data_IF_768428428688
#
_entry.id   IF_768428428688
#
_cell.length_a   1.000
_cell.length_b   1.000
_cell.length_c   1.000
_cell.angle_alpha   90.00
_cell.angle_beta   90.00
_cell.angle_gamma   90.00
#
_symmetry.space_group_name_H-M   'P 1'
#
loop_
_entity.id
_entity.type
_entity.pdbx_description
1 polymer ?
#
# COMPACT_ATOMS: atom_id res chain seq x y z
N UNK A 1 -1.04 -14.10 5.12
CA UNK A 1 0.05 -12.41 4.92
C UNK A 1 0.31 -12.21 3.59
N UNK A 2 -0.36 -11.57 3.01
CA UNK A 2 0.88 -11.67 1.68
C UNK A 2 2.10 -10.78 1.84
N UNK A 3 2.96 -11.07 1.48
CA UNK A 3 4.44 -10.77 1.14
C UNK A 3 4.83 -9.79 0.70
N UNK A 4 3.93 -8.93 -0.52
CA UNK A 4 3.62 -8.19 -1.51
C UNK A 4 3.28 -7.02 -0.42
N UNK A 5 2.45 -6.96 0.68
CA UNK A 5 1.80 -5.59 1.42
C UNK A 5 3.11 -5.25 2.36
N UNK A 6 3.72 -4.06 2.65
CA UNK A 6 4.17 -3.87 3.97
C UNK A 6 2.96 -2.96 4.65
N UNK A 7 2.99 -3.28 6.08
CA UNK A 7 1.95 -2.50 6.58
C UNK A 7 3.04 -1.66 7.92
N UNK A 8 3.35 -0.36 7.66
CA UNK A 8 4.11 0.41 8.34
C UNK A 8 3.70 0.83 9.69
N UNK A 9 2.47 1.46 10.28
CA UNK A 9 2.17 1.61 11.20
C UNK A 9 0.48 1.11 11.78
N UNK A 10 0.51 1.10 12.95
CA UNK A 10 -0.89 0.95 13.86
C UNK A 10 -2.14 2.14 13.89
N UNK A 11 -2.92 2.63 12.77
CA UNK A 11 -3.95 3.47 12.49
C UNK A 11 -4.78 4.19 13.60
N UNK A 12 -3.91 4.73 15.12
CA UNK A 12 -4.89 5.99 15.47
C UNK A 12 -5.84 6.69 15.01
N UNK A 13 -6.23 6.92 13.90
CA UNK A 13 -5.90 8.09 13.18
C UNK A 13 -8.05 7.40 12.23
N UNK A 14 -7.81 6.30 12.19
CA UNK A 14 -9.50 5.82 11.36
C UNK A 14 -9.04 6.18 10.05
N UNK A 15 -7.84 6.81 9.42
CA UNK A 15 -8.18 6.98 7.84
C UNK A 15 -6.58 5.72 7.60
N UNK A 16 -7.23 5.02 6.44
CA UNK A 16 -5.78 4.29 5.60
C UNK A 16 -4.85 5.24 4.28
N UNK A 17 -3.99 4.60 3.62
CA UNK A 17 -3.51 5.19 2.93
C UNK A 17 -2.55 4.54 2.05
N UNK A 18 -3.11 4.11 0.68
CA UNK A 18 -2.01 3.05 0.06
C UNK A 18 -0.72 3.41 -0.78
N UNK A 19 0.26 3.14 -0.61
CA UNK A 19 1.04 3.55 -1.73
C UNK A 19 1.50 2.25 -2.61
N UNK A 20 1.41 3.04 -3.99
CA UNK A 20 1.94 1.97 -5.23
C UNK A 20 2.82 2.75 -6.14
N UNK A 21 3.99 2.29 -5.50
CA UNK A 21 5.13 2.95 -6.32
C UNK A 21 5.14 2.39 -8.01
N UNK A 22 5.99 3.45 -8.53
CA UNK A 22 5.75 3.37 -10.31
C UNK A 22 7.08 2.26 -10.59
N UNK A 23 6.90 2.31 -11.98
CA UNK A 23 7.78 1.24 -12.66
C UNK A 23 9.53 1.78 -12.26
N UNK A 24 10.04 0.81 -11.97
CA UNK A 24 11.81 1.48 -11.53
C UNK A 24 11.53 1.97 -10.10
N UNK A 25 10.43 1.71 -9.09
CA UNK A 25 10.72 2.31 -7.85
C UNK A 25 10.34 1.38 -7.00
N UNK A 26 11.27 1.40 -6.17
CA UNK A 26 10.98 0.24 -5.24
C UNK A 26 9.60 1.23 -3.96
N UNK A 27 8.96 0.24 -3.20
CA UNK A 27 7.74 1.00 -2.03
C UNK A 27 8.96 1.87 -1.04
N UNK A 28 10.05 0.93 -1.09
CA UNK A 28 10.47 1.66 0.79
C UNK A 28 12.11 2.53 -0.59
N UNK A 29 12.31 3.87 0.15
CA UNK A 29 13.28 4.85 -0.06
C UNK A 29 12.77 5.93 0.16
N UNK A 30 13.70 7.19 -0.35
CA UNK A 30 14.01 8.42 0.54
C UNK A 30 12.74 8.99 0.08
N UNK A 31 12.07 9.03 -1.21
CA UNK A 31 10.80 9.93 -0.96
C UNK A 31 9.32 9.18 -0.85
N UNK A 32 8.97 8.20 -0.64
CA UNK A 32 8.12 7.56 0.38
C UNK A 32 8.41 7.56 1.81
N UNK A 33 9.19 7.31 2.61
CA UNK A 33 9.50 7.60 3.49
C UNK A 33 9.16 8.64 3.87
N UNK A 34 9.91 10.11 3.30
CA UNK A 34 9.47 11.54 3.48
C UNK A 34 7.99 11.70 3.41
N UNK A 35 7.20 10.34 2.53
CA UNK A 35 5.69 11.20 2.44
C UNK A 35 5.29 10.21 3.35
N UNK A 36 5.39 9.50 4.03
CA UNK A 36 5.40 8.78 5.25
C UNK A 36 5.43 9.30 6.46
N UNK A 37 6.60 10.01 6.87
CA UNK A 37 6.93 10.84 7.82
C UNK A 37 6.19 11.69 8.36
N UNK A 38 5.63 12.70 7.09
CA UNK A 38 4.78 13.51 7.26
C UNK A 38 3.60 13.41 7.48
N UNK A 39 2.97 12.30 7.18
CA UNK A 39 1.48 11.59 7.31
C UNK A 39 0.84 10.55 8.08
N UNK A 40 1.87 9.83 8.67
CA UNK A 40 2.13 8.65 9.56
C UNK A 40 1.22 8.86 11.03
N UNK A 41 0.99 10.27 11.40
CA UNK A 41 0.47 10.57 12.36
C UNK A 41 -0.94 10.11 12.21
N UNK A 42 -1.72 10.92 11.24
CA UNK A 42 -2.44 10.82 10.60
C UNK A 42 -3.27 9.44 9.78
N UNK A 43 -2.57 8.87 9.23
CA UNK A 43 -2.98 7.34 8.95
C UNK A 43 -2.02 6.11 9.60
N UNK A 44 -3.16 5.22 8.38
CA UNK A 44 -2.72 3.65 8.66
C UNK A 44 -2.23 3.44 7.29
N UNK A 45 -1.15 2.99 7.19
CA UNK A 45 -0.57 2.83 5.66
C UNK A 45 -0.23 1.62 5.36
N UNK A 46 -0.16 1.05 4.52
CA UNK A 46 0.44 0.03 3.25
C UNK A 46 1.00 0.27 2.53
N UNK A 47 2.42 -0.22 2.26
CA UNK A 47 3.08 -0.05 0.93
C UNK A 47 2.61 -1.55 -0.13
N UNK A 48 2.54 -0.91 -1.00
CA UNK A 48 2.60 -2.59 -2.38
C UNK A 48 4.20 -2.87 -2.47
N UNK A 49 4.68 -3.64 -2.57
CA UNK A 49 5.75 -4.17 -3.30
C UNK A 49 5.62 -5.77 -4.17
N UNK A 50 4.80 -5.46 -4.69
CA UNK A 50 4.41 -6.69 -5.72
C UNK A 50 5.37 -6.71 -7.13
N UNK A 51 6.48 -5.79 -7.20
CA UNK A 51 7.29 -5.45 -8.38
C UNK A 51 8.58 -5.08 -8.14
N UNK A 52 9.26 -6.12 -8.83
CA UNK A 52 10.92 -6.00 -9.03
C UNK A 52 11.71 -5.06 -10.18
N UNK A 53 10.57 -4.66 -11.10
CA UNK A 53 11.29 -3.92 -12.13
C UNK A 53 9.92 -4.01 -12.89
N UNK A 54 9.97 -3.06 -14.57
CA UNK A 54 8.98 -3.27 -15.42
C UNK A 54 8.70 -4.92 -15.85
N UNK A 55 9.59 -5.69 -15.90
CA UNK A 55 9.15 -7.22 -16.17
C UNK A 55 7.83 -7.72 -15.60
N UNK A 56 8.38 -7.99 -14.28
CA UNK A 56 6.88 -8.06 -13.04
C UNK A 56 5.75 -7.37 -13.02
N UNK A 57 5.48 -5.94 -13.73
CA UNK A 57 4.51 -4.82 -13.93
C UNK A 57 3.79 -5.61 -15.57
N UNK A 58 4.64 -5.99 -15.96
CA UNK A 58 4.37 -5.97 -17.59
C UNK A 58 3.17 -7.03 -17.61
N UNK A 59 3.80 -8.51 -16.50
CA UNK A 59 3.19 -9.55 -16.41
C UNK A 59 1.84 -9.40 -15.51
N UNK A 60 1.58 -8.41 -14.98
CA UNK A 60 0.58 -8.12 -13.86
C UNK A 60 -0.29 -7.27 -14.99
N UNK A 61 -1.76 -8.02 -14.51
CA UNK A 61 -2.92 -7.71 -15.22
C UNK A 61 -3.66 -6.57 -14.46
N UNK A 62 -4.32 -5.98 -14.85
CA UNK A 62 -5.34 -5.01 -14.36
C UNK A 62 -6.03 -5.68 -13.03
N UNK A 63 -6.89 -6.67 -13.23
CA UNK A 63 -7.04 -7.56 -12.01
C UNK A 63 -5.96 -7.96 -11.45
N UNK A 64 -4.65 -8.13 -11.34
CA UNK A 64 -3.79 -8.67 -10.08
C UNK A 64 -3.50 -7.01 -9.33
N UNK A 65 -3.87 -6.34 -10.15
CA UNK A 65 -3.60 -5.15 -9.86
C UNK A 65 -4.48 -4.77 -8.62
N UNK A 66 -5.92 -5.00 -8.92
CA UNK A 66 -6.96 -4.56 -8.62
C UNK A 66 -6.84 -5.94 -7.29
N UNK A 67 -6.88 -6.54 -7.53
CA UNK A 67 -7.16 -7.58 -6.10
C UNK A 67 -5.84 -7.35 -4.71
N UNK A 68 -4.65 -6.73 -5.22
CA UNK A 68 -3.27 -5.82 -4.35
C UNK A 68 -4.09 -5.21 -3.54
N UNK A 69 -5.17 -4.14 -3.96
CA UNK A 69 -5.42 -2.76 -3.83
C UNK A 69 -6.78 -3.70 -2.60
N UNK A 70 -7.44 -4.48 -3.41
CA UNK A 70 -8.54 -4.80 -2.36
C UNK A 70 -7.77 -5.36 -0.96
N UNK A 71 -6.45 -6.87 -1.07
CA UNK A 71 -6.04 -7.56 -0.24
C UNK A 71 -5.62 -5.73 0.68
N UNK A 72 -5.14 -4.73 0.27
CA UNK A 72 -4.33 -3.64 1.13
C UNK A 72 -5.32 -2.84 2.14
N UNK A 73 -6.63 -2.96 1.56
CA UNK A 73 -7.27 -2.09 2.04
C UNK A 73 -8.04 -2.98 3.16
N UNK A 74 -8.50 -4.47 2.96
CA UNK A 74 -8.78 -5.69 4.42
C UNK A 74 -7.71 -5.26 5.10
N UNK A 75 -6.25 -5.28 4.72
CA UNK A 75 -5.22 -5.26 5.94
C UNK A 75 -5.42 -3.71 6.68
N UNK A 76 -6.07 -2.68 5.86
CA UNK A 76 -6.38 -1.32 7.15
C UNK A 76 -7.25 -1.03 7.74
N UNK A 77 -8.55 -2.08 6.83
CA UNK A 77 -9.47 -2.22 8.06
C UNK A 77 -9.72 -3.31 8.96
N UNK A 78 -8.79 -3.91 8.79
CA UNK A 78 -8.36 -5.06 9.91
C UNK A 78 -7.79 -4.84 10.88
N UNK A 79 -6.90 -3.92 10.88
CA UNK A 79 -5.97 -3.12 11.69
C UNK A 79 -6.98 -1.41 12.16
N UNK A 80 -8.35 -1.55 11.62
CA UNK A 80 -8.80 -0.59 12.80
C UNK A 80 -9.23 0.68 11.72
N UNK A 81 -8.79 1.03 10.43
CA UNK A 81 -8.98 2.40 9.73
C UNK A 81 -10.34 2.02 9.29
N UNK A 82 -11.02 3.23 9.17
CA UNK A 82 -12.62 3.40 8.54
C UNK A 82 -12.21 3.84 6.94
N UNK A 83 -12.21 2.40 6.23
CA UNK A 83 -11.77 3.12 4.70
C UNK A 83 -13.09 2.93 3.86
N UNK A 84 -13.49 3.59 2.94
CA UNK A 84 -14.05 3.82 2.01
C UNK A 84 -13.43 2.82 0.58
N UNK A 85 -13.00 2.00 0.31
CA UNK A 85 -12.32 0.94 -0.77
C UNK A 85 -13.71 0.40 -1.39
N UNK A 86 -14.06 1.26 -2.46
CA UNK A 86 -15.05 1.01 -3.70
C UNK A 86 -15.25 -0.35 -4.19
N UNK A 87 -15.85 -1.16 -3.83
CA UNK A 87 -15.99 -2.64 -4.82
C UNK A 87 -16.94 -2.14 -5.65
#
# INVERSE_FOLDING_TARGET
MNEDLVLEKDPNSGRGLIIIPGISSGPLGSLFDEVVSQVSKDYGIVRINAWNGADDLEKMTLKDLHDLIDEACELLESDGCENQCFR
#
